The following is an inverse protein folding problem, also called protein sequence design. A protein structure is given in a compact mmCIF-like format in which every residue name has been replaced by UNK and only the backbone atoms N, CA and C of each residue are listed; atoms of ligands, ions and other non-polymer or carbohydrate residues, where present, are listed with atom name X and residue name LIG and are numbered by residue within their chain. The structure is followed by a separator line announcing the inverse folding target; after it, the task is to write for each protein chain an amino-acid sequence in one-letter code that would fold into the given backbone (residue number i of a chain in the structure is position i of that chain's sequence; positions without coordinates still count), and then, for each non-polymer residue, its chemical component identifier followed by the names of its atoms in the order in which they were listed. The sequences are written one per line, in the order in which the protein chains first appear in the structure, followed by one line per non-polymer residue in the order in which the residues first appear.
data_IF_144051519426
#
_entry.id   IF_144051519426
#
_cell.length_a   1.000
_cell.length_b   1.000
_cell.length_c   1.000
_cell.angle_alpha   90.00
_cell.angle_beta   90.00
_cell.angle_gamma   90.00
#
_symmetry.space_group_name_H-M   'P 1'
#
loop_
_entity.id
_entity.type
_entity.pdbx_description
1 polymer ?
#
# COMPACT_ATOMS: atom_id res chain seq x y z
N UNK A 1 1.19 21.17 29.57
CA UNK A 1 1.58 21.79 28.50
C UNK A 1 3.16 22.10 28.51
N UNK A 2 3.52 21.09 27.74
CA UNK A 2 5.42 21.36 27.66
C UNK A 2 6.00 21.48 26.04
N UNK A 3 5.61 22.36 25.87
CA UNK A 3 5.98 22.95 24.36
C UNK A 3 7.21 23.48 24.37
N UNK A 4 8.33 22.36 23.99
CA UNK A 4 9.52 23.04 23.78
C UNK A 4 9.92 22.50 22.05
N UNK A 5 10.18 23.28 21.04
CA UNK A 5 10.53 22.90 19.63
C UNK A 5 10.90 24.48 19.14
N UNK A 6 12.34 24.52 19.81
CA UNK A 6 13.17 25.97 19.05
C UNK A 6 14.58 25.75 19.07
N UNK A 7 14.17 23.74 18.47
CA UNK A 7 15.90 23.18 18.42
C UNK A 7 15.46 22.84 16.62
N UNK A 8 16.36 23.23 15.62
CA UNK A 8 15.99 23.25 14.39
C UNK A 8 15.93 21.15 13.83
N UNK A 9 16.84 20.76 15.11
CA UNK A 9 16.55 18.71 14.98
C UNK A 9 15.20 18.36 15.47
N UNK A 10 14.61 18.29 15.67
CA UNK A 10 13.30 17.93 15.50
C UNK A 10 11.71 18.93 15.48
N UNK A 11 10.71 17.90 15.33
CA UNK A 11 9.49 18.41 15.08
C UNK A 11 9.36 18.51 16.46
N UNK A 12 7.47 19.83 16.64
CA UNK A 12 6.54 19.97 17.87
C UNK A 12 6.06 18.56 18.32
N UNK A 13 6.29 18.70 19.52
CA UNK A 13 5.76 17.56 20.51
C UNK A 13 5.00 18.12 21.51
N UNK A 14 3.66 17.10 21.78
CA UNK A 14 2.51 17.68 22.47
C UNK A 14 2.38 16.08 22.87
N UNK A 15 1.76 15.60 24.24
CA UNK A 15 1.47 14.42 24.41
C UNK A 15 0.07 14.72 25.33
N UNK A 16 -1.12 13.81 25.03
CA UNK A 16 -2.55 14.23 25.52
C UNK A 16 -3.43 12.65 25.82
N UNK A 17 -3.08 12.26 26.77
CA UNK A 17 -4.25 11.10 26.83
C UNK A 17 -3.16 9.58 26.52
N UNK A 18 -2.14 9.88 26.77
CA UNK A 18 -1.31 8.47 26.40
C UNK A 18 -0.91 8.48 24.75
N UNK A 19 -1.49 9.84 24.12
CA UNK A 19 -0.97 9.94 22.57
C UNK A 19 -0.09 11.23 22.22
N UNK A 20 1.26 10.43 21.64
CA UNK A 20 1.95 11.59 21.44
C UNK A 20 1.64 12.51 19.93
N UNK A 21 1.48 13.63 19.88
CA UNK A 21 1.17 14.54 18.30
C UNK A 21 2.75 14.96 18.00
N UNK A 22 2.78 14.57 17.27
CA UNK A 22 4.13 15.46 16.15
C UNK A 22 4.08 16.06 14.85
N UNK A 23 4.16 17.65 15.47
CA UNK A 23 4.31 18.80 14.23
C UNK A 23 4.83 19.10 13.77
N UNK A 24 5.22 18.72 12.27
CA UNK A 24 6.08 18.56 11.57
C UNK A 24 5.75 20.08 10.94
N UNK A 25 4.64 20.47 10.26
CA UNK A 25 3.82 21.68 9.29
C UNK A 25 4.69 21.59 8.06
N UNK A 26 5.66 21.72 7.14
CA UNK A 26 6.35 22.26 6.14
C UNK A 26 7.98 21.89 6.71
N UNK A 27 8.00 21.75 7.56
CA UNK A 27 9.81 21.33 8.00
C UNK A 27 10.36 20.09 7.99
N UNK A 28 11.72 19.83 7.90
CA UNK A 28 11.84 18.94 7.64
C UNK A 28 13.58 18.55 8.16
N UNK A 29 13.65 17.90 9.64
CA UNK A 29 13.93 18.09 10.49
C UNK A 29 15.36 16.88 10.89
N UNK A 30 16.66 17.42 11.51
CA UNK A 30 18.01 17.09 11.59
C UNK A 30 18.12 16.31 12.83
N UNK A 31 17.34 15.18 12.49
CA UNK A 31 17.49 14.03 13.98
C UNK A 31 18.32 12.90 13.83
N UNK A 32 18.69 12.97 15.00
CA UNK A 32 20.75 12.86 15.58
C UNK A 32 20.22 10.98 14.94
N UNK A 33 21.07 10.40 14.24
CA UNK A 33 21.19 8.84 13.72
C UNK A 33 20.04 8.30 12.78
N UNK A 34 19.85 9.28 12.13
CA UNK A 34 18.67 9.45 11.30
C UNK A 34 19.58 9.75 9.97
N UNK A 35 19.43 9.61 8.61
CA UNK A 35 19.93 9.54 6.81
C UNK A 35 19.29 10.97 6.98
N UNK A 36 20.16 11.44 6.06
CA UNK A 36 20.36 13.09 5.23
C UNK A 36 20.01 13.02 4.05
N UNK A 37 20.41 11.66 3.11
CA UNK A 37 20.00 12.21 1.94
C UNK A 37 19.57 9.94 1.81
N UNK A 38 18.95 9.96 0.38
CA UNK A 38 18.68 8.65 0.04
C UNK A 38 19.11 8.67 -1.41
N UNK A 39 20.20 7.64 -2.35
CA UNK A 39 20.18 7.71 -3.62
C UNK A 39 19.66 6.16 -3.77
N UNK A 40 18.97 5.86 -4.46
CA UNK A 40 18.15 4.84 -5.76
C UNK A 40 19.32 4.68 -6.64
N UNK A 41 19.56 3.32 -6.72
CA UNK A 41 20.78 2.52 -7.36
C UNK A 41 20.09 1.56 -8.62
N UNK A 42 19.40 1.46 -9.46
CA UNK A 42 19.01 0.25 -9.97
C UNK A 42 19.82 -1.03 -10.08
N UNK A 43 19.51 -2.16 -9.88
CA UNK A 43 19.84 -3.41 -9.65
C UNK A 43 19.72 -4.10 -11.29
N UNK A 44 18.42 -4.24 -11.29
CA UNK A 44 17.55 -5.01 -12.61
C UNK A 44 16.39 -4.72 -12.46
N UNK A 45 15.51 -5.43 -13.27
CA UNK A 45 14.20 -5.39 -13.68
C UNK A 45 13.53 -6.13 -13.76
N UNK A 46 13.37 -7.22 -13.81
CA UNK A 46 12.24 -8.13 -14.29
C UNK A 46 10.46 -7.59 -15.68
N UNK A 47 11.00 -7.54 -16.77
CA UNK A 47 10.54 -7.40 -17.82
C UNK A 47 9.18 -8.27 -18.48
N UNK A 48 8.24 -7.87 -18.54
CA UNK A 48 7.41 -8.76 -18.85
C UNK A 48 6.98 -9.02 -20.70
N UNK A 49 7.83 -8.09 -21.15
CA UNK A 49 8.09 -7.97 -22.83
C UNK A 49 8.95 -8.82 -23.01
N UNK A 50 10.58 -9.14 -21.85
CA UNK A 50 11.70 -10.25 -22.22
C UNK A 50 10.48 -11.55 -22.80
N UNK A 51 11.06 -11.77 -23.69
CA UNK A 51 10.80 -13.23 -24.17
C UNK A 51 10.63 -14.40 -23.40
N UNK A 52 11.95 -14.57 -22.35
CA UNK A 52 12.02 -15.38 -21.45
C UNK A 52 11.24 -15.16 -19.98
N UNK A 53 10.58 -13.97 -19.75
CA UNK A 53 9.98 -13.58 -19.12
C UNK A 53 8.37 -14.07 -19.08
N UNK A 54 8.11 -13.88 -20.60
CA UNK A 54 6.93 -13.68 -21.31
C UNK A 54 6.56 -15.51 -21.36
N UNK A 55 7.60 -16.40 -21.82
CA UNK A 55 7.40 -17.93 -21.81
C UNK A 55 7.26 -18.70 -20.47
N UNK A 56 7.41 -18.00 -19.24
CA UNK A 56 6.59 -18.32 -18.29
C UNK A 56 5.34 -18.53 -18.13
N UNK A 57 4.24 -17.66 -18.65
CA UNK A 57 3.21 -17.46 -18.58
C UNK A 57 2.63 -16.09 -17.42
N UNK A 58 3.67 -15.16 -17.11
CA UNK A 58 3.20 -14.22 -15.96
C UNK A 58 2.71 -13.18 -17.20
N UNK A 59 1.46 -13.09 -16.82
CA UNK A 59 0.80 -11.92 -18.14
C UNK A 59 0.60 -10.14 -17.59
N UNK A 60 0.65 -10.31 -16.23
CA UNK A 60 -0.10 -9.72 -15.25
C UNK A 60 0.98 -9.24 -13.85
N UNK A 61 0.38 -8.22 -13.28
CA UNK A 61 1.10 -7.89 -11.86
C UNK A 61 0.09 -7.49 -10.71
N UNK A 62 -0.37 -8.26 -10.22
CA UNK A 62 -1.42 -7.29 -9.16
C UNK A 62 -0.89 -6.72 -7.83
N UNK A 63 0.15 -7.44 -7.72
CA UNK A 63 1.49 -7.04 -6.00
C UNK A 63 2.59 -8.09 -6.34
N UNK A 64 3.46 -7.59 -5.46
CA UNK A 64 5.18 -8.55 -5.54
C UNK A 64 5.21 -8.64 -3.81
N UNK A 65 6.77 -9.55 -3.33
CA UNK A 65 6.84 -9.05 -2.41
C UNK A 65 8.47 -10.08 -2.26
N UNK A 66 8.81 -9.56 -1.43
CA UNK A 66 10.79 -10.05 -1.29
C UNK A 66 10.76 -11.15 0.01
N UNK A 67 11.38 -12.41 -0.20
CA UNK A 67 12.09 -12.64 1.27
C UNK A 67 13.04 -12.16 2.00
N UNK A 68 13.32 -12.70 3.15
CA UNK A 68 15.11 -12.03 3.84
C UNK A 68 16.24 -13.09 2.78
N UNK A 69 16.10 -13.51 1.68
CA UNK A 69 16.83 -13.82 0.80
C UNK A 69 16.80 -13.38 -0.39
N UNK A 70 16.03 -12.59 -0.43
CA UNK A 70 15.98 -11.35 -1.66
C UNK A 70 15.24 -12.10 -2.79
N UNK A 71 14.39 -13.22 -2.89
CA UNK A 71 13.82 -13.80 -3.64
C UNK A 71 12.63 -12.96 -3.94
N UNK A 72 11.83 -13.16 -4.86
CA UNK A 72 10.83 -12.13 -5.50
C UNK A 72 9.79 -12.97 -5.85
N UNK A 73 8.68 -12.85 -5.09
CA UNK A 73 7.39 -13.47 -5.63
C UNK A 73 6.43 -12.28 -6.06
N UNK A 74 6.21 -12.48 -7.65
CA UNK A 74 5.25 -11.85 -8.18
C UNK A 74 3.58 -12.53 -8.21
N UNK A 75 2.72 -11.72 -8.14
CA UNK A 75 1.48 -12.37 -7.88
C UNK A 75 0.94 -11.65 -9.38
N UNK A 76 -0.05 -13.17 -9.97
CA UNK A 76 -0.47 -12.89 -11.07
C UNK A 76 -1.96 -12.30 -11.21
N UNK A 77 -1.97 -10.38 -11.80
CA UNK A 77 -3.51 -10.32 -11.84
C UNK A 77 -4.92 -11.49 -12.34
N UNK A 78 -5.99 -11.41 -12.09
CA UNK A 78 -6.97 -11.55 -13.25
C UNK A 78 -6.50 -12.83 -13.69
N UNK A 79 -5.68 -13.83 -12.99
CA UNK A 79 -5.89 -15.19 -13.07
C UNK A 79 -7.25 -16.02 -13.56
N UNK A 80 -7.24 -17.10 -14.48
CA UNK A 80 -8.41 -17.67 -14.69
C UNK A 80 -7.77 -18.82 -14.91
N UNK A 81 -6.77 -18.95 -15.08
CA UNK A 81 -6.06 -20.47 -15.44
C UNK A 81 -4.62 -20.45 -14.94
N UNK A 82 -3.87 -21.66 -14.89
CA UNK A 82 -2.49 -21.83 -14.45
C UNK A 82 -1.99 -21.29 -13.44
N UNK A 83 -1.19 -21.10 -12.99
CA UNK A 83 0.01 -20.61 -11.86
C UNK A 83 -0.19 -19.27 -11.43
N UNK A 84 -0.51 -19.11 -10.10
CA UNK A 84 -0.56 -17.53 -9.88
C UNK A 84 0.77 -16.46 -9.51
N UNK A 85 1.50 -17.43 -8.59
CA UNK A 85 2.24 -16.78 -8.02
C UNK A 85 3.74 -17.53 -8.74
N UNK A 86 4.53 -16.37 -9.36
CA UNK A 86 5.81 -16.51 -9.92
C UNK A 86 6.86 -16.11 -9.17
N UNK A 87 8.04 -17.16 -8.98
CA UNK A 87 9.27 -16.84 -8.03
C UNK A 87 9.90 -16.84 -8.85
N UNK A 88 10.60 -15.73 -8.53
CA UNK A 88 11.98 -15.03 -9.21
C UNK A 88 13.34 -15.41 -8.00
N UNK A 89 14.34 -15.50 -8.45
CA UNK A 89 15.55 -15.38 -7.44
C UNK A 89 16.04 -13.85 -7.27
N UNK A 90 17.01 -13.37 -6.15
CA UNK A 90 17.75 -12.35 -5.91
C UNK A 90 18.11 -11.60 -7.02
N UNK A 91 18.12 -12.25 -8.52
CA UNK A 91 18.95 -11.38 -9.62
C UNK A 91 17.15 -11.22 -10.59
N UNK A 92 16.51 -11.40 -10.15
CA UNK A 92 15.26 -11.72 -11.18
C UNK A 92 15.14 -12.53 -12.53
N UNK A 93 15.66 -13.47 -12.43
CA UNK A 93 15.64 -15.30 -12.58
C UNK A 93 14.32 -15.43 -12.35
N UNK A 94 13.50 -16.02 -13.37
CA UNK A 94 12.50 -17.23 -13.37
C UNK A 94 12.92 -18.14 -12.57
N UNK A 95 12.59 -18.81 -11.40
CA UNK A 95 12.57 -20.51 -10.93
C UNK A 95 11.82 -21.08 -10.87
N UNK A 96 10.84 -20.91 -10.66
CA UNK A 96 8.92 -21.88 -10.79
C UNK A 96 7.68 -20.48 -10.81
N UNK A 97 7.01 -21.50 -10.47
CA UNK A 97 5.97 -20.85 -10.64
C UNK A 97 4.33 -22.19 -9.78
N UNK A 98 3.85 -21.42 -8.96
CA UNK A 98 2.69 -22.51 -8.33
C UNK A 98 1.51 -21.57 -7.80
N UNK A 99 1.12 -22.38 -6.64
CA UNK A 99 -0.53 -21.81 -6.69
C UNK A 99 -1.94 -22.18 -7.65
N UNK A 100 -2.05 -23.05 -8.62
CA UNK A 100 -2.76 -23.45 -9.69
C UNK A 100 -4.15 -23.05 -9.37
N UNK A 101 -5.05 -22.11 -10.26
CA UNK A 101 -6.08 -22.30 -10.42
C UNK A 101 -7.19 -23.41 -10.53
N UNK A 102 -8.01 -23.57 -9.85
CA UNK A 102 -9.10 -24.63 -9.58
C UNK A 102 -9.88 -24.87 -8.40
N UNK A 103 -10.20 -26.07 -8.32
CA UNK A 103 -10.91 -26.44 -7.20
C UNK A 103 -10.51 -27.51 -6.63
N UNK A 104 -9.72 -28.29 -6.87
CA UNK A 104 -8.36 -29.72 -6.12
C UNK A 104 -8.08 -29.45 -5.46
N UNK A 105 -7.49 -29.97 -4.39
CA UNK A 105 -6.59 -29.82 -3.32
C UNK A 105 -5.25 -28.38 -3.58
N UNK A 106 -5.42 -27.91 -2.81
CA UNK A 106 -4.14 -26.52 -3.05
C UNK A 106 -4.13 -26.04 -4.43
N UNK A 107 -5.60 -26.11 -5.18
CA UNK A 107 -5.94 -25.44 -6.02
C UNK A 107 -6.53 -23.68 -5.06
N UNK A 108 -6.87 -23.02 -6.28
CA UNK A 108 -7.38 -21.56 -5.23
C UNK A 108 -8.36 -21.32 -6.77
N UNK A 109 -9.31 -20.56 -6.73
CA UNK A 109 -10.15 -19.60 -6.80
C UNK A 109 -10.68 -18.30 -6.25
N UNK A 110 -10.34 -17.44 -7.73
CA UNK A 110 -10.64 -16.10 -7.83
C UNK A 110 -9.48 -15.44 -6.19
N UNK A 111 -8.00 -15.94 -6.66
CA UNK A 111 -7.63 -15.53 -5.69
C UNK A 111 -7.57 -13.63 -5.56
N UNK A 112 -7.10 -13.71 -4.21
CA UNK A 112 -6.59 -12.34 -3.14
C UNK A 112 -4.82 -12.17 -2.90
N UNK A 113 -4.47 -12.11 -3.15
CA UNK A 113 -2.61 -11.97 -2.90
C UNK A 113 -2.59 -11.14 -1.55
N UNK A 114 -1.39 -11.63 -0.85
CA UNK A 114 -1.23 -10.62 0.58
C UNK A 114 0.07 -10.73 -0.04
N UNK A 115 0.84 -10.21 1.00
CA UNK A 115 2.18 -9.86 1.13
C UNK A 115 3.14 -11.48 1.84
N UNK A 116 4.07 -11.40 2.00
CA UNK A 116 4.63 -12.70 3.19
C UNK A 116 4.44 -12.30 4.73
N UNK A 117 4.10 -13.11 5.36
CA UNK A 117 4.11 -12.73 6.66
C UNK A 117 5.53 -12.81 7.13
N UNK A 118 5.48 -12.57 8.41
CA UNK A 118 7.06 -12.59 8.94
C UNK A 118 7.83 -14.18 9.22
N UNK A 119 7.05 -15.15 9.01
CA UNK A 119 7.68 -16.32 9.24
C UNK A 119 8.31 -17.15 7.52
N UNK A 120 7.87 -15.72 6.83
CA UNK A 120 8.20 -16.04 5.36
C UNK A 120 7.16 -17.15 4.51
N UNK A 121 5.94 -17.13 5.01
CA UNK A 121 4.97 -18.21 4.52
C UNK A 121 4.11 -17.01 3.62
N UNK A 122 3.73 -17.54 2.57
CA UNK A 122 2.61 -16.61 1.50
C UNK A 122 0.92 -16.96 1.11
N UNK A 123 0.75 -16.17 2.06
CA UNK A 123 -1.19 -16.32 2.45
C UNK A 123 -1.82 -15.88 1.18
N UNK A 124 -2.62 -16.93 0.31
CA UNK A 124 -3.64 -16.39 -0.66
C UNK A 124 -4.74 -17.14 -0.58
N UNK A 125 -5.36 -15.48 -0.29
CA UNK A 125 -6.88 -15.40 -0.17
C UNK A 125 -7.70 -16.19 -1.38
N UNK A 126 -8.36 -17.54 -1.34
CA UNK A 126 -9.27 -17.75 -2.52
C UNK A 126 -10.39 -17.56 -1.97
N UNK A 127 -11.06 -16.63 -2.70
CA UNK A 127 -12.14 -15.93 -2.18
C UNK A 127 -13.72 -16.96 -2.68
N UNK A 128 -13.41 -17.58 -3.72
CA UNK A 128 -14.46 -18.89 -4.46
C UNK A 128 -14.58 -19.99 -3.50
N UNK A 129 -13.61 -20.59 -2.95
CA UNK A 129 -13.56 -21.15 -1.63
C UNK A 129 -13.63 -20.77 -0.28
N UNK A 130 -13.71 -19.56 -0.07
CA UNK A 130 -13.77 -19.19 1.54
C UNK A 130 -12.68 -19.76 2.44
N UNK A 131 -11.48 -19.87 1.70
CA UNK A 131 -10.56 -20.11 2.45
C UNK A 131 -9.41 -19.00 2.44
N UNK A 132 -8.08 -18.98 3.37
CA UNK A 132 -6.55 -18.76 3.22
C UNK A 132 -5.65 -20.20 3.09
N UNK A 133 -4.72 -20.52 1.78
CA UNK A 133 -4.15 -21.74 1.69
C UNK A 133 -2.87 -20.22 2.15
N UNK A 134 -1.97 -21.06 3.27
CA UNK A 134 -0.54 -20.28 3.49
C UNK A 134 -0.29 -21.53 2.83
N UNK A 135 1.12 -21.01 1.85
CA UNK A 135 2.00 -21.82 1.11
C UNK A 135 3.80 -21.50 1.54
N UNK A 136 4.56 -22.06 2.02
CA UNK A 136 5.92 -22.19 2.30
C UNK A 136 6.42 -21.63 1.11
N UNK A 137 7.75 -21.05 0.87
CA UNK A 137 8.32 -20.56 0.29
C UNK A 137 9.13 -21.75 -0.91
N UNK A 138 8.66 -22.93 -0.98
CA UNK A 138 8.86 -24.01 -1.91
C UNK A 138 7.71 -23.88 -2.62
N UNK A 139 6.77 -23.47 -2.52
CA UNK A 139 5.28 -23.49 -3.27
C UNK A 139 4.19 -24.74 -2.76
N UNK A 140 4.76 -25.30 -1.90
CA UNK A 140 4.02 -26.20 -0.87
C UNK A 140 2.86 -25.34 0.26
N UNK A 141 1.68 -26.11 -0.15
CA UNK A 141 0.71 -25.62 0.88
C UNK A 141 0.93 -26.46 2.37
N UNK A 142 1.48 -25.06 3.03
CA UNK A 142 1.38 -25.38 4.57
C UNK A 142 0.44 -25.88 5.52
N UNK A 143 -0.67 -25.00 5.22
CA UNK A 143 -2.13 -25.70 6.03
C UNK A 143 -3.12 -24.73 5.10
N UNK A 144 -4.53 -24.86 5.42
CA UNK A 144 -5.26 -24.37 4.93
C UNK A 144 -6.55 -23.62 5.83
N UNK A 145 -6.79 -22.48 6.24
CA UNK A 145 -7.68 -21.71 7.21
C UNK A 145 -8.70 -21.47 6.62
N UNK A 146 -9.89 -21.56 7.17
CA UNK A 146 -11.72 -20.64 6.93
C UNK A 146 -11.55 -19.17 6.93
N UNK A 147 -11.87 -18.71 5.60
CA UNK A 147 -12.13 -17.24 6.24
C UNK A 147 -13.55 -17.24 6.80
N UNK A 148 -13.82 -16.79 7.74
CA UNK A 148 -15.27 -16.87 8.74
C UNK A 148 -16.21 -15.66 8.37
N UNK A 149 -15.88 -14.71 7.97
CA UNK A 149 -16.45 -13.52 7.49
C UNK A 149 -16.45 -13.49 6.40
N UNK A 150 -17.90 -13.05 5.65
CA UNK A 150 -17.77 -12.62 4.29
C UNK A 150 -17.67 -11.46 4.05
N UNK A 151 -16.47 -10.61 3.44
CA UNK A 151 -15.62 -9.37 3.43
C UNK A 151 -14.93 -9.81 2.22
N UNK A 152 -14.98 -8.16 1.02
CA UNK A 152 -14.19 -7.84 0.29
C UNK A 152 -12.57 -7.20 0.54
N UNK A 153 -11.99 -8.20 0.80
CA UNK A 153 -10.51 -6.71 1.12
C UNK A 153 -10.12 -6.23 -0.03
N UNK A 154 -9.50 -5.00 0.18
CA UNK A 154 -9.31 -4.07 -1.00
C UNK A 154 -7.76 -4.71 -1.12
N UNK A 155 -7.93 -4.29 -2.53
CA UNK A 155 -6.31 -4.33 -3.19
C UNK A 155 -4.97 -3.63 -2.03
N UNK A 156 -4.29 -3.99 -1.94
CA UNK A 156 -3.37 -3.62 -0.89
C UNK A 156 -3.87 -3.48 0.57
N UNK A 157 -4.78 -3.95 0.94
CA UNK A 157 -5.17 -3.68 2.41
C UNK A 157 -4.88 -5.17 3.03
N UNK A 158 -4.53 -5.97 3.21
CA UNK A 158 -4.17 -7.29 3.62
C UNK A 158 -2.67 -7.34 3.73
N UNK A 159 -2.19 -6.36 4.73
CA UNK A 159 -0.80 -6.40 5.35
C UNK A 159 -0.64 -7.07 6.77
N UNK A 160 0.18 -8.50 6.65
CA UNK A 160 0.65 -8.82 7.73
C UNK A 160 1.53 -8.12 8.20
N UNK A 161 1.53 -8.67 9.90
CA UNK A 161 1.99 -7.68 11.23
C UNK A 161 3.02 -8.88 11.61
N UNK A 162 4.08 -8.14 12.11
CA UNK A 162 5.00 -8.97 12.65
C UNK A 162 5.10 -9.61 13.83
N UNK A 163 3.67 -9.27 14.96
CA UNK A 163 3.09 -9.91 15.62
C UNK A 163 2.33 -11.47 15.25
N UNK A 164 2.10 -11.38 14.00
CA UNK A 164 1.67 -12.72 13.54
C UNK A 164 0.27 -12.53 12.96
N UNK A 165 -0.37 -11.38 13.20
CA UNK A 165 -2.04 -10.40 13.23
C UNK A 165 -1.82 -10.00 11.20
N UNK A 166 -2.71 -9.69 11.45
CA UNK A 166 -3.31 -9.06 9.78
C UNK A 166 -3.92 -7.44 9.97
N UNK A 167 -3.56 -6.78 9.22
CA UNK A 167 -4.35 -5.80 8.82
C UNK A 167 -4.86 -5.66 7.99
N UNK A 168 -6.30 -5.43 7.94
CA UNK A 168 -7.26 -5.91 6.57
C UNK A 168 -8.16 -4.76 6.10
N UNK A 169 -7.74 -3.92 5.45
CA UNK A 169 -8.59 -3.24 4.68
C UNK A 169 -10.00 -3.70 3.76
N UNK A 170 -10.91 -3.81 4.19
CA UNK A 170 -12.38 -4.75 3.38
C UNK A 170 -13.64 -3.72 3.44
N UNK A 171 -14.59 -4.15 2.70
CA UNK A 171 -15.52 -3.67 2.82
C UNK A 171 -16.46 -4.98 3.28
N UNK A 172 -17.37 -3.91 4.21
CA UNK A 172 -18.18 -5.96 4.92
C UNK A 172 -19.45 -5.07 4.28
N UNK A 173 -19.88 -6.35 4.47
CA UNK A 173 -20.96 -6.30 3.48
C UNK A 173 -22.19 -7.06 4.59
N UNK A 174 -23.04 -7.04 4.35
CA UNK A 174 -24.45 -7.53 4.98
C UNK A 174 -24.59 -9.05 4.33
N UNK A 175 -24.64 -10.34 5.40
CA UNK A 175 -24.64 -11.76 4.47
C UNK A 175 -25.60 -12.09 4.09
N UNK A 176 -26.57 -11.04 4.03
CA UNK A 176 -28.12 -11.57 3.51
C UNK A 176 -28.50 -11.09 2.51
N UNK A 177 -28.51 -9.76 2.14
CA UNK A 177 -28.69 -9.00 1.00
C UNK A 177 -27.31 -8.59 0.25
N UNK A 178 -26.22 -8.86 0.64
CA UNK A 178 -25.11 -8.67 0.16
C UNK A 178 -24.80 -6.93 -0.19
N UNK A 179 -25.94 -6.19 0.73
CA UNK A 179 -25.42 -4.82 0.64
C UNK A 179 -23.83 -4.17 1.00
N UNK A 180 -23.18 -3.37 0.49
CA UNK A 180 -22.00 -2.52 0.90
C UNK A 180 -22.41 -1.84 2.00
N UNK A 181 -21.54 -2.28 3.47
CA UNK A 181 -22.01 -1.19 4.33
C UNK A 181 -21.05 -0.48 4.49
N UNK A 182 -19.66 -0.39 4.20
CA UNK A 182 -18.79 0.31 5.11
C UNK A 182 -17.39 -0.16 4.60
N UNK A 183 -16.27 0.51 4.26
CA UNK A 183 -14.93 0.42 4.28
C UNK A 183 -14.50 0.21 5.52
N UNK A 184 -13.98 -1.07 5.97
CA UNK A 184 -13.42 -1.15 7.27
C UNK A 184 -11.86 -1.28 7.40
N UNK A 185 -11.09 -0.59 8.24
CA UNK A 185 -9.80 -0.88 8.33
C UNK A 185 -9.49 -2.16 9.96
N UNK A 186 -9.50 -3.52 9.97
CA UNK A 186 -9.58 -3.96 11.10
C UNK A 186 -8.54 -4.98 10.88
N UNK A 187 -8.11 -5.35 12.58
CA UNK A 187 -7.14 -6.04 12.51
C UNK A 187 -7.59 -7.77 12.74
N UNK A 188 -7.03 -8.54 12.10
CA UNK A 188 -7.49 -10.04 12.61
C UNK A 188 -6.11 -11.04 12.64
N UNK A 189 -6.62 -12.01 13.39
CA UNK A 189 -6.09 -12.61 13.85
C UNK A 189 -5.37 -13.76 12.58
N UNK A 190 -4.28 -14.91 13.34
CA UNK A 190 -3.33 -15.98 12.55
C UNK A 190 -4.33 -16.91 12.07
N UNK A 191 -6.24 -16.76 12.49
CA UNK A 191 -7.07 -17.77 12.46
C UNK A 191 -8.03 -16.81 11.39
N UNK A 192 -7.74 -15.52 10.97
CA UNK A 192 -8.06 -14.50 10.09
C UNK A 192 -9.73 -14.34 10.59
N UNK A 193 -9.85 -14.45 11.90
CA UNK A 193 -11.36 -13.66 12.81
C UNK A 193 -10.76 -12.41 12.94
N UNK A 194 -11.56 -11.54 12.39
CA UNK A 194 -11.43 -10.20 13.30
C UNK A 194 -11.51 -10.03 14.66
N UNK A 195 -10.69 -9.30 15.27
CA UNK A 195 -10.85 -9.32 16.73
C UNK A 195 -10.85 -7.66 17.36
N UNK A 196 -10.40 -6.68 16.23
CA UNK A 196 -10.44 -5.11 15.93
C UNK A 196 -11.07 -4.63 14.78
N UNK A 197 -12.27 -3.35 15.36
CA UNK A 197 -11.91 -2.53 13.72
C UNK A 197 -11.02 -1.04 14.46
N UNK A 198 -10.18 -0.75 13.96
CA UNK A 198 -9.94 0.65 13.69
C UNK A 198 -10.43 1.60 13.71
N UNK A 199 -10.61 1.23 12.42
CA UNK A 199 -11.40 2.47 11.72
C UNK A 199 -12.68 2.15 10.61
N UNK A 200 -13.77 2.82 10.79
CA UNK A 200 -14.98 2.53 9.24
C UNK A 200 -15.07 4.05 8.50
N UNK A 201 -15.50 3.66 7.22
CA UNK A 201 -15.47 4.77 6.23
C UNK A 201 -16.98 4.57 5.56
N UNK A 202 -17.87 5.51 5.71
CA UNK A 202 -19.05 5.24 5.30
C UNK A 202 -19.30 4.75 3.44
N UNK A 203 -19.80 4.00 3.26
CA UNK A 203 -19.61 4.23 1.41
C UNK A 203 -20.80 4.86 1.34
N UNK A 204 -20.93 5.79 0.64
CA UNK A 204 -21.71 7.14 -0.20
C UNK A 204 -22.64 6.30 -0.97
N UNK A 205 -24.08 6.17 -0.91
CA UNK A 205 -24.69 5.37 -1.98
C UNK A 205 -24.32 6.69 -3.01
N UNK A 206 -24.19 6.35 -4.52
CA UNK A 206 -24.09 6.92 -5.34
C UNK A 206 -24.82 8.34 -5.99
N UNK A 207 -25.90 8.45 -5.57
CA UNK A 207 -26.70 9.91 -5.51
C UNK A 207 -26.09 10.73 -4.39
N UNK A 208 -25.51 10.17 -3.52
CA UNK A 208 -25.41 11.26 -2.12
C UNK A 208 -23.50 11.88 -2.26
N UNK A 209 -23.18 11.41 -3.54
CA UNK A 209 -21.65 11.18 -4.05
C UNK A 209 -21.87 12.84 -4.34
N UNK A 210 -21.06 13.56 -3.96
CA UNK A 210 -21.20 15.42 -4.14
C UNK A 210 -19.64 15.45 -4.07
N UNK A 211 -18.60 14.59 -4.15
CA UNK A 211 -16.79 14.63 -4.80
C UNK A 211 -16.35 13.97 -5.48
N UNK A 212 -15.67 13.83 -6.51
CA UNK A 212 -15.08 12.50 -6.82
C UNK A 212 -14.07 12.33 -5.98
N UNK A 213 -13.72 12.92 -4.65
CA UNK A 213 -12.45 12.29 -2.94
C UNK A 213 -13.20 11.86 -2.33
N UNK A 214 -13.50 10.62 -2.42
CA UNK A 214 -14.54 10.10 -1.05
C UNK A 214 -13.61 10.03 0.20
N UNK A 215 -13.85 9.56 1.38
CA UNK A 215 -12.89 9.55 2.06
C UNK A 215 -12.57 8.38 2.18
N UNK A 216 -11.16 7.67 1.93
CA UNK A 216 -10.76 6.18 1.48
C UNK A 216 -9.57 5.76 2.31
N UNK A 217 -9.04 4.90 3.68
CA UNK A 217 -8.33 4.78 4.22
C UNK A 217 -7.23 4.46 3.12
N UNK A 218 -6.09 4.73 4.04
CA UNK A 218 -4.61 4.43 3.36
C UNK A 218 -4.04 3.92 4.36
N UNK A 219 -3.25 3.44 4.10
CA UNK A 219 -2.50 2.13 5.43
C UNK A 219 -0.75 1.44 4.79
N UNK A 220 -0.09 1.39 6.10
CA UNK A 220 1.06 1.01 5.96
C UNK A 220 1.30 0.28 7.23
N UNK A 221 2.24 -0.54 7.19
CA UNK A 221 2.77 -1.32 8.70
C UNK A 221 4.25 -1.63 8.57
N UNK A 222 4.92 -0.96 9.36
CA UNK A 222 6.50 -1.50 9.90
C UNK A 222 6.55 -2.76 11.06
N UNK A 223 7.19 -2.81 11.46
CA UNK A 223 7.47 -4.18 12.50
C UNK A 223 7.10 -4.02 14.03
N UNK A 224 6.42 -2.66 13.89
CA UNK A 224 5.91 -2.46 15.55
C UNK A 224 5.10 -1.43 15.30
N UNK A 225 4.73 -0.50 13.95
CA UNK A 225 3.49 0.21 13.84
C UNK A 225 2.84 -0.18 12.84
N UNK A 226 1.65 0.34 12.75
CA UNK A 226 0.47 1.00 11.84
C UNK A 226 0.26 1.94 11.45
N UNK A 227 -0.08 2.05 10.66
CA UNK A 227 0.15 3.53 9.69
C UNK A 227 -0.95 4.12 9.19
N UNK A 228 -2.17 4.85 9.22
CA UNK A 228 -3.21 5.27 8.79
C UNK A 228 -3.40 6.63 8.73
N UNK A 229 -4.12 6.69 6.91
CA UNK A 229 -4.47 8.65 7.10
C UNK A 229 -5.94 7.90 5.96
N UNK A 230 -6.29 8.93 5.46
CA UNK A 230 -7.25 8.65 4.70
C UNK A 230 -7.03 9.85 3.79
N UNK A 231 -7.61 9.90 2.62
CA UNK A 231 -7.84 10.33 1.21
C UNK A 231 -8.22 11.84 1.41
N UNK A 232 -9.30 11.93 2.50
CA UNK A 232 -9.96 13.06 2.93
C UNK A 232 -9.43 14.33 4.05
N UNK A 233 -8.46 13.35 4.51
CA UNK A 233 -7.49 13.91 5.78
C UNK A 233 -6.74 15.31 5.26
N UNK A 234 -6.58 16.51 5.67
CA UNK A 234 -5.80 17.87 5.21
C UNK A 234 -4.65 17.62 5.98
N UNK A 235 -3.91 16.92 6.81
CA UNK A 235 -2.20 16.64 7.38
C UNK A 235 -2.16 15.79 8.35
N UNK A 236 -3.12 14.55 9.00
CA UNK A 236 -2.78 14.00 10.07
C UNK A 236 -2.87 12.32 9.60
N UNK A 237 -1.84 11.35 10.07
CA UNK A 237 -1.57 10.51 10.06
C UNK A 237 -1.42 9.72 11.52
N UNK A 238 -2.30 9.17 11.70
CA UNK A 238 -2.61 8.17 12.89
C UNK A 238 -1.48 6.74 12.50
N UNK A 239 -0.84 6.84 13.82
CA UNK A 239 0.25 5.88 14.08
C UNK A 239 -0.73 4.87 15.16
N UNK A 240 -0.34 3.55 15.36
CA UNK A 240 -0.68 2.35 16.06
C UNK A 240 0.01 1.71 16.72
N UNK A 241 0.24 0.90 17.88
CA UNK A 241 1.05 -0.06 17.74
C UNK A 241 0.02 -1.31 17.32
N UNK A 242 0.78 -2.70 17.13
CA UNK A 242 0.52 -3.72 16.53
C UNK A 242 -1.06 -4.37 17.88
N UNK A 243 -1.26 -3.75 18.76
CA UNK A 243 -2.59 -4.01 19.49
C UNK A 243 -3.49 -3.36 19.24
N UNK A 244 -3.49 -2.66 18.10
CA UNK A 244 -4.57 -1.19 17.51
C UNK A 244 -4.16 -0.43 18.33
N UNK A 245 -3.37 -0.05 19.63
CA UNK A 245 -3.26 1.75 20.43
C UNK A 245 -3.47 2.63 19.37
N UNK A 246 -3.89 3.58 19.69
CA UNK A 246 -3.25 4.65 19.18
C UNK A 246 -1.89 5.47 19.82
N UNK A 247 -0.88 5.38 19.47
CA UNK A 247 0.19 6.04 20.07
C UNK A 247 0.68 7.26 19.34
N UNK A 248 0.09 7.62 18.40
CA UNK A 248 1.02 8.69 18.10
C UNK A 248 -0.04 9.61 16.62
N UNK A 249 0.24 11.04 16.51
CA UNK A 249 -0.33 11.47 15.37
C UNK A 249 1.08 12.33 14.82
N UNK A 250 0.89 12.01 14.06
CA UNK A 250 2.07 12.83 12.50
C UNK A 250 1.38 13.89 12.30
N UNK A 251 1.58 15.18 12.43
CA UNK A 251 0.84 16.49 11.58
C UNK A 251 2.01 16.47 10.53
N UNK A 252 1.49 16.71 9.28
CA UNK A 252 2.12 17.33 8.45
C UNK A 252 1.74 17.95 7.16
N UNK A 253 2.12 19.33 6.86
CA UNK A 253 1.79 20.13 5.56
C UNK A 253 2.13 19.93 4.58
N UNK A 254 0.92 19.33 3.25
CA UNK A 254 1.46 19.48 2.00
C UNK A 254 1.47 20.79 1.28
N UNK A 255 1.83 20.87 0.04
CA UNK A 255 1.84 22.13 -0.75
C UNK A 255 0.48 21.17 -1.62
N UNK A 256 -0.78 22.59 -1.90
CA UNK A 256 -1.96 22.25 -2.69
C UNK A 256 -1.29 21.53 -3.57
N UNK A 257 -2.08 21.15 -4.63
CA UNK A 257 -1.43 20.76 -5.86
C UNK A 257 -3.20 21.05 -6.37
N UNK A 258 -3.20 21.78 -7.49
CA UNK A 258 -4.07 22.12 -8.66
C UNK A 258 -4.50 20.60 -9.10
N UNK A 259 -5.58 20.26 -9.45
CA UNK A 259 -5.98 19.27 -10.40
C UNK A 259 -5.93 19.76 -11.95
N UNK A 260 -5.68 19.19 -12.73
CA UNK A 260 -5.31 19.55 -14.28
C UNK A 260 -6.47 20.04 -14.85
N UNK A 261 -6.33 21.02 -15.97
CA UNK A 261 -6.97 21.16 -16.87
C UNK A 261 -7.64 19.79 -17.68
N UNK A 262 -8.60 19.47 -17.38
CA UNK A 262 -8.74 18.29 -18.26
C UNK A 262 -9.82 16.68 -17.64
N UNK A 263 -8.56 17.33 -16.84
CA UNK A 263 -9.03 15.78 -15.40
C UNK A 263 -11.03 15.68 -15.47
N UNK A 264 -11.54 16.18 -15.47
CA UNK A 264 -13.08 16.31 -15.26
C UNK A 264 -13.42 15.75 -16.61
N UNK A 265 -13.21 16.42 -17.79
CA UNK A 265 -13.58 15.61 -19.15
C UNK A 265 -12.94 13.87 -19.11
N UNK A 266 -11.70 14.10 -18.73
CA UNK A 266 -10.66 12.06 -18.43
C UNK A 266 -12.15 11.16 -17.59
N UNK A 267 -12.40 11.89 -16.68
CA UNK A 267 -12.52 11.32 -15.21
C UNK A 267 -14.30 10.74 -16.14
N UNK A 268 -15.38 11.60 -16.18
CA UNK A 268 -16.16 11.87 -16.60
C UNK A 268 -16.39 10.87 -18.20
N UNK A 269 -15.44 10.94 -18.82
CA UNK A 269 -14.91 10.54 -20.69
C UNK A 269 -16.10 8.80 -20.64
N UNK A 270 -15.53 7.78 -19.74
CA UNK A 270 -16.22 6.87 -19.98
C UNK A 270 -17.41 6.72 -19.62
N UNK A 271 -18.00 7.48 -18.80
CA UNK A 271 -19.64 7.51 -18.45
C UNK A 271 -20.56 7.83 -19.01
N UNK A 272 -21.58 7.40 -19.48
CA UNK A 272 -22.78 7.85 -19.92
C UNK A 272 -22.98 9.27 -20.30
N UNK A 273 -23.49 9.82 -21.11
CA UNK A 273 -23.97 11.65 -21.46
C UNK A 273 -24.92 11.54 -20.23
N UNK A 274 -25.74 11.17 -19.40
CA UNK A 274 -27.10 11.13 -19.01
C UNK A 274 -26.64 11.07 -17.33
N UNK A 275 -25.30 10.42 -17.12
CA UNK A 275 -24.71 9.57 -15.83
C UNK A 275 -24.26 10.96 -14.76
N UNK A 276 -25.40 10.41 -13.40
CA UNK A 276 -25.50 11.55 -12.30
C UNK A 276 -24.52 12.67 -12.42
N UNK A 277 -23.18 12.13 -12.30
CA UNK A 277 -22.18 12.81 -12.00
C UNK A 277 -21.64 13.93 -13.09
N UNK A 278 -21.92 13.54 -13.73
CA UNK A 278 -21.75 15.36 -14.72
C UNK A 278 -22.74 16.13 -14.15
N UNK A 279 -23.11 16.33 -13.68
CA UNK A 279 -23.81 17.35 -12.95
C UNK A 279 -23.88 17.70 -11.67
N UNK A 280 -23.81 16.62 -10.58
CA UNK A 280 -23.82 16.36 -9.10
C UNK A 280 -22.55 16.45 -8.43
N UNK A 281 -21.47 15.57 -9.61
CA UNK A 281 -20.24 15.58 -8.91
C UNK A 281 -19.36 17.14 -8.53
N UNK A 282 -18.80 17.26 -7.47
CA UNK A 282 -18.05 18.31 -7.60
C UNK A 282 -16.69 17.80 -7.61
N UNK A 283 -15.66 18.58 -8.49
CA UNK A 283 -13.91 18.66 -8.31
C UNK A 283 -13.61 19.48 -8.23
N UNK A 284 -12.85 19.62 -7.01
CA UNK A 284 -11.98 19.88 -5.66
C UNK A 284 -11.05 21.08 -6.89
N UNK A 285 -10.55 22.30 -6.40
CA UNK A 285 -9.75 22.71 -6.80
C UNK A 285 -8.23 22.37 -6.82
N UNK A 286 -8.10 21.42 -5.96
CA UNK A 286 -6.51 21.15 -5.47
C UNK A 286 -7.24 19.25 -5.35
N UNK A 287 -6.10 18.30 -5.34
CA UNK A 287 -5.64 17.41 -4.98
C UNK A 287 -5.73 17.04 -3.40
N UNK A 288 -6.46 15.96 -3.10
CA UNK A 288 -5.89 15.21 -1.42
C UNK A 288 -4.36 15.16 -1.23
N UNK A 289 -4.00 15.61 -0.02
CA UNK A 289 -2.27 15.83 0.42
C UNK A 289 -1.40 14.32 -0.04
N UNK A 290 -2.43 13.36 0.50
CA UNK A 290 -1.93 11.62 0.74
C UNK A 290 -2.54 11.02 -0.77
N UNK A 291 -1.65 10.45 -1.12
CA UNK A 291 -1.92 8.94 -2.02
C UNK A 291 -1.29 7.75 -2.10
N UNK A 292 -0.01 7.58 -1.14
CA UNK A 292 0.14 6.76 -0.47
C UNK A 292 1.09 6.72 0.48
N UNK A 293 0.70 5.78 1.25
CA UNK A 293 2.04 5.58 2.86
C UNK A 293 2.37 3.87 2.15
N UNK A 294 3.78 3.86 2.61
CA UNK A 294 4.54 2.58 2.72
C UNK A 294 5.82 2.59 4.16
N UNK A 295 6.40 1.80 4.66
CA UNK A 295 7.41 1.60 5.61
C UNK A 295 7.94 0.43 5.23
N UNK A 296 9.23 0.77 5.95
CA UNK A 296 10.35 -0.16 5.86
C UNK A 296 11.16 -0.87 6.80
N UNK A 297 11.75 -1.68 6.74
CA UNK A 297 12.22 -2.62 8.00
C UNK A 297 13.16 -1.88 9.04
N UNK A 298 13.17 -0.70 8.89
CA UNK A 298 13.61 0.40 9.80
C UNK A 298 13.04 1.53 10.31
N UNK A 299 11.29 0.97 10.55
CA UNK A 299 10.41 1.82 11.04
C UNK A 299 10.38 3.22 10.54
N UNK A 300 11.04 3.52 9.36
CA UNK A 300 10.37 4.48 8.56
C UNK A 300 9.12 4.50 7.61
N UNK A 301 8.06 5.88 8.00
CA UNK A 301 7.53 5.74 7.19
C UNK A 301 7.27 6.47 5.97
N UNK A 302 7.05 6.43 4.61
CA UNK A 302 7.11 6.96 3.37
C UNK A 302 5.55 7.62 3.26
N UNK A 303 5.92 8.77 2.67
CA UNK A 303 3.95 9.72 2.50
C UNK A 303 4.39 10.00 1.49
N UNK A 304 4.15 9.61 0.32
CA UNK A 304 3.60 9.92 -1.14
C UNK A 304 2.46 11.31 -1.02
N UNK A 305 2.77 12.09 -1.66
CA UNK A 305 1.68 13.25 -1.73
C UNK A 305 1.50 13.47 -3.65
N UNK A 306 0.82 14.34 -3.99
CA UNK A 306 0.37 14.31 -5.33
C UNK A 306 1.22 15.92 -5.79
N UNK A 307 2.38 16.22 -5.08
CA UNK A 307 3.91 17.42 -5.28
C UNK A 307 4.11 16.91 -6.78
N UNK A 308 5.19 17.52 -7.52
CA UNK A 308 6.36 17.03 -8.40
C UNK A 308 7.72 17.17 -8.06
N UNK A 309 8.62 16.58 -8.07
CA UNK A 309 10.01 16.82 -8.11
C UNK A 309 10.59 16.98 -9.18
N UNK A 310 10.84 18.51 -9.18
CA UNK A 310 11.00 19.25 -10.83
C UNK A 310 12.44 18.86 -11.40
N UNK A 311 13.16 17.89 -10.64
CA UNK A 311 13.91 17.32 -11.16
C UNK A 311 13.98 15.73 -11.71
N UNK A 312 13.19 14.90 -10.96
CA UNK A 312 12.66 13.95 -11.31
C UNK A 312 11.09 13.37 -11.96
N UNK A 313 10.56 14.78 -12.16
CA UNK A 313 8.94 14.38 -13.02
C UNK A 313 8.31 13.42 -12.05
N UNK A 314 8.71 12.92 -11.14
CA UNK A 314 7.84 11.75 -10.45
C UNK A 314 7.21 12.52 -8.74
N UNK A 315 6.49 11.85 -8.32
CA UNK A 315 5.62 12.55 -6.62
C UNK A 315 6.92 12.44 -5.57
N UNK A 316 6.31 13.82 -5.03
CA UNK A 316 7.06 13.94 -3.88
C UNK A 316 6.79 12.83 -2.92
N UNK A 317 7.87 12.23 -2.29
CA UNK A 317 7.58 11.19 -1.16
C UNK A 317 8.50 12.09 -0.02
N UNK A 318 7.81 12.45 1.05
CA UNK A 318 8.21 12.30 2.62
C UNK A 318 8.82 11.11 3.20
N UNK A 319 10.25 11.18 3.81
CA UNK A 319 10.36 9.85 4.70
C UNK A 319 10.25 10.65 6.36
N UNK A 320 9.38 9.92 6.83
CA UNK A 320 9.36 9.86 8.43
C UNK A 320 10.25 8.82 9.41
N UNK A 321 11.04 9.53 10.33
CA UNK A 321 12.14 8.75 11.03
C UNK A 321 11.12 7.92 11.75
N UNK A 322 11.26 7.11 12.66
CA UNK A 322 10.46 6.15 13.44
C UNK A 322 9.62 6.94 14.43
N UNK A 323 10.58 8.18 15.14
CA UNK A 323 9.96 9.08 16.18
C UNK A 323 8.86 10.17 15.43
N UNK A 324 8.33 9.80 14.28
CA UNK A 324 7.59 10.63 13.72
C UNK A 324 8.54 12.18 12.71
N UNK A 325 9.29 12.37 13.00
CA UNK A 325 9.72 13.60 12.04
C UNK A 325 10.16 13.56 11.26
N UNK A 326 9.84 14.24 10.41
CA UNK A 326 9.69 14.69 8.58
C UNK A 326 11.40 14.61 8.76
N UNK A 327 12.55 13.86 8.24
CA UNK A 327 13.76 13.56 8.01
C UNK A 327 14.57 13.81 6.37
N UNK A 328 13.06 13.63 5.59
CA UNK A 328 13.73 13.67 4.57
C UNK A 328 12.19 14.28 3.31
N UNK A 329 12.23 14.90 2.49
CA UNK A 329 11.67 15.04 1.67
C UNK A 329 12.69 14.54 -0.35
N UNK A 330 11.77 13.88 -0.87
CA UNK A 330 12.49 12.98 -2.25
C UNK A 330 12.08 12.81 -3.17
N UNK A 331 12.14 12.36 -4.23
CA UNK A 331 11.12 11.47 -5.23
C UNK A 331 11.36 10.26 -5.12
N UNK A 332 10.70 9.04 -5.20
CA UNK A 332 11.77 7.61 -5.80
C UNK A 332 11.42 7.38 -6.88
N UNK A 333 10.81 8.38 -8.12
CA UNK A 333 11.55 8.70 -9.24
C UNK A 333 10.37 7.47 -10.17
N UNK A 334 9.92 6.60 -9.90
CA UNK A 334 8.66 5.87 -10.14
C UNK A 334 7.28 6.26 -10.23
N UNK A 335 7.11 6.91 -9.66
CA UNK A 335 5.56 7.38 -9.02
C UNK A 335 4.75 8.41 -9.52
N UNK A 336 4.46 8.20 -11.05
CA UNK A 336 3.32 9.17 -11.65
C UNK A 336 2.19 8.19 -11.93
N UNK A 337 1.57 8.36 -10.29
CA UNK A 337 0.07 7.93 -9.61
C UNK A 337 -0.71 9.25 -10.29
N UNK A 338 -1.12 9.02 -11.86
CA UNK A 338 -2.04 9.50 -12.44
C UNK A 338 -3.43 8.88 -11.38
N UNK A 339 -4.03 9.58 -11.59
CA UNK A 339 -5.46 8.91 -10.62
C UNK A 339 -5.94 7.95 -11.12
N UNK A 340 -6.11 6.95 -10.17
CA UNK A 340 -6.46 5.66 -9.97
C UNK A 340 -6.18 5.08 -8.99
N UNK A 341 -7.31 3.78 -8.50
CA UNK A 341 -6.59 3.22 -7.50
C UNK A 341 -5.01 2.85 -7.69
N UNK A 342 -3.90 2.89 -6.67
CA UNK A 342 -2.91 2.24 -7.34
C UNK A 342 -2.69 0.89 -7.67
N UNK A 343 -2.74 0.66 -8.99
CA UNK A 343 -2.87 -0.34 -8.99
C UNK A 343 -1.06 -0.97 -9.65
N UNK A 344 -0.09 -0.14 -8.84
CA UNK A 344 1.65 -0.32 -8.71
C UNK A 344 1.88 -0.59 -7.84
N UNK A 345 2.23 -1.89 -7.66
CA UNK A 345 2.79 -1.88 -5.96
C UNK A 345 4.01 -1.77 -5.30
N UNK A 346 4.65 -1.13 -4.55
CA UNK A 346 5.51 -1.05 -3.76
C UNK A 346 5.80 -1.79 -2.35
N UNK A 347 7.24 -2.08 -2.79
CA UNK A 347 7.86 -3.10 -1.17
C UNK A 347 8.78 -2.28 -0.89
N UNK A 348 8.95 -1.84 0.42
CA UNK A 348 10.58 -1.26 1.06
C UNK A 348 10.75 -2.17 2.18
N UNK A 349 11.88 -2.90 1.31
CA UNK A 349 12.44 -4.06 2.68
C UNK A 349 14.03 -4.12 1.95
N UNK A 350 14.78 -5.03 3.08
CA UNK A 350 15.86 -5.53 2.76
C UNK A 350 17.06 -4.63 1.94
N UNK A 351 16.76 -3.39 2.36
CA UNK A 351 17.59 -2.61 1.81
C UNK A 351 17.31 -2.12 0.13
N UNK A 352 16.56 -2.44 -0.18
CA UNK A 352 15.32 -2.40 -1.39
C UNK A 352 14.07 -1.92 -1.70
N UNK A 353 14.48 -1.12 -2.89
CA UNK A 353 13.26 -0.97 -3.04
C UNK A 353 12.75 -1.82 -4.62
N UNK A 354 11.09 -2.29 -4.24
CA UNK A 354 10.64 -3.16 -5.63
C UNK A 354 9.65 -2.26 -5.64
N UNK A 355 9.27 -2.32 -7.44
CA UNK A 355 8.32 -0.99 -7.81
C UNK A 355 7.96 -1.91 -8.59
N UNK A 356 6.09 -1.97 -9.29
CA UNK A 356 5.83 -2.30 -10.35
C UNK A 356 5.64 -1.15 -11.27
N UNK A 357 5.81 -0.99 -12.68
CA UNK A 357 5.79 0.25 -13.44
C UNK A 357 5.07 -0.11 -14.97
N UNK A 358 4.04 0.47 -15.71
CA UNK A 358 3.57 -0.16 -16.61
C UNK A 358 4.72 0.92 -18.09
N UNK A 359 4.94 -0.15 -18.68
CA UNK A 359 5.50 0.92 -20.01
C UNK A 359 4.80 1.26 -21.00
N UNK A 360 5.27 2.64 -21.77
CA UNK A 360 4.40 2.60 -23.28
C UNK A 360 4.00 1.74 -23.58
N UNK A 361 4.55 0.56 -23.47
CA UNK A 361 4.24 -0.76 -24.39
C UNK A 361 2.46 -1.36 -23.92
N UNK A 362 2.21 -0.74 -22.67
CA UNK A 362 1.56 -1.48 -21.90
C UNK A 362 1.51 -2.91 -21.16
N UNK A 363 2.97 -3.36 -20.93
CA UNK A 363 3.13 -4.23 -20.60
C UNK A 363 4.20 -3.60 -19.49
N UNK A 364 3.39 -4.36 -17.92
CA UNK A 364 4.47 -4.14 -16.89
C UNK A 364 6.17 -4.67 -16.50
N UNK A 365 6.46 -4.14 -16.07
CA UNK A 365 7.85 -4.55 -15.79
C UNK A 365 7.87 -4.01 -14.19
N UNK A 366 8.76 -4.77 -12.92
CA UNK A 366 9.48 -4.88 -12.00
C UNK A 366 10.45 -4.09 -11.78
N UNK A 367 11.07 -2.75 -11.12
CA UNK A 367 11.99 -2.56 -10.83
C UNK A 367 12.49 -2.40 -9.56
N UNK A 368 14.00 -2.71 -9.36
CA UNK A 368 14.24 -3.32 -8.71
C UNK A 368 15.57 -2.27 -8.13
N UNK A 369 16.02 -1.46 -7.21
CA UNK A 369 16.52 -0.13 -6.25
C UNK A 369 17.52 -0.98 -5.32
N UNK A 370 18.94 -0.68 -5.30
CA UNK A 370 19.57 -0.58 -3.99
C UNK A 370 19.11 0.78 -3.06
N UNK A 371 18.66 0.60 -1.84
CA UNK A 371 18.95 1.87 -0.94
C UNK A 371 20.05 2.62 -0.58
N UNK A 372 20.42 3.14 -0.98
CA UNK A 372 21.92 4.06 -0.68
C UNK A 372 21.61 5.19 0.56
N UNK A 373 22.14 4.93 1.47
CA UNK A 373 22.01 6.17 2.89
C UNK A 373 23.34 7.17 3.26
N UNK A 374 22.81 8.33 3.26
CA UNK A 374 23.82 9.14 3.87
C UNK A 374 23.79 9.49 5.39
N UNK A 375 24.66 9.31 6.23
CA UNK A 375 24.62 9.32 7.50
C UNK A 375 25.33 10.53 7.32
N UNK A 376 25.26 11.42 8.38
CA UNK A 376 26.02 12.81 9.00
C UNK A 376 27.17 12.08 10.01
#
# INVERSE_FOLDING_TARGET
MIACGKDGHRAGRTIQDGVESVENGTGIYAVKAEPRALTLREEFRIDLEDEAVAATGLTDIENLDADSRGRIFIYRRYATSGNTVFEFDSRGRFERSFCPIGQGPGEVQNPRFMRLNGKEEIPVVSMGSRKVLLFDAEGTVLRTADLPALFFPLPHGFVPLANGDYLVTHIRVDPRTLDMLKISVGLFGPDFNEWRELRAYPIPEETDLKTIFTDFPVVAASRTSIFLTSMASSREIEVYDLAGRLIRRILADYPAVDIPRGFREEFLGPLPPDHPYRRNLAFPKTFPPFLALYADDRERLYVVGHGKNPAAGANTCDIFSPSGDRIMRTSLGYQTLELGPPLRDIVIKNGRLYCVREKPSGFPEVLVFSLHWTMD
#
